data_IF_705589989407
#
_entry.id   IF_705589989407
#
_cell.length_a   1.000
_cell.length_b   1.000
_cell.length_c   1.000
_cell.angle_alpha   90.00
_cell.angle_beta   90.00
_cell.angle_gamma   90.00
#
_symmetry.space_group_name_H-M   'P 1'
#
loop_
_entity.id
_entity.type
_entity.pdbx_description
1 polymer ?
#
# COMPACT_ATOMS: atom_id res chain seq x y z
N UNK A 1 6.13 14.96 -14.28
CA UNK A 1 4.63 14.69 -13.42
C UNK A 1 4.17 13.20 -13.46
N UNK A 2 4.36 12.40 -14.15
CA UNK A 2 3.97 11.49 -14.12
C UNK A 2 4.48 9.97 -13.95
N UNK A 3 5.48 9.82 -12.96
CA UNK A 3 6.35 8.62 -12.66
C UNK A 3 5.78 7.94 -11.80
N UNK A 4 5.12 8.68 -10.95
CA UNK A 4 4.52 7.47 -9.81
C UNK A 4 3.21 7.00 -10.34
N UNK A 5 2.53 7.29 -11.06
CA UNK A 5 1.11 6.97 -11.63
C UNK A 5 2.00 5.91 -12.40
N UNK A 6 2.46 6.05 -13.42
CA UNK A 6 3.33 5.11 -14.32
C UNK A 6 4.02 3.82 -13.71
N UNK A 7 4.76 4.39 -12.27
CA UNK A 7 5.13 3.19 -11.39
C UNK A 7 4.08 2.35 -10.61
N UNK A 8 3.38 3.21 -10.44
CA UNK A 8 1.87 2.37 -9.78
C UNK A 8 1.06 1.64 -10.39
N UNK A 9 1.33 1.63 -12.35
CA UNK A 9 0.33 1.27 -13.01
C UNK A 9 1.28 -0.11 -13.57
N UNK A 10 2.49 -0.11 -13.30
CA UNK A 10 3.20 -1.29 -13.96
C UNK A 10 3.43 -2.57 -13.01
N UNK A 11 3.04 -2.31 -11.21
CA UNK A 11 2.69 -2.78 -10.61
C UNK A 11 1.02 -3.63 -10.99
N UNK A 12 1.55 -5.00 -12.28
CA UNK A 12 0.02 -5.42 -12.38
C UNK A 12 0.00 -7.01 -11.53
N UNK A 13 0.82 -6.39 -10.54
CA UNK A 13 0.85 -7.41 -9.50
C UNK A 13 0.35 -6.83 -8.05
N UNK A 14 -0.65 -7.36 -7.38
CA UNK A 14 -0.93 -6.64 -5.87
C UNK A 14 -0.26 -6.81 -5.29
N UNK A 15 0.48 -5.40 -5.02
CA UNK A 15 1.89 -5.03 -4.05
C UNK A 15 1.60 -6.21 -2.63
N UNK A 16 3.03 -6.88 -2.16
CA UNK A 16 2.90 -7.87 -1.20
C UNK A 16 2.69 -7.04 0.21
N UNK A 17 2.70 -7.86 1.24
CA UNK A 17 2.44 -6.69 2.27
C UNK A 17 3.97 -6.44 2.69
N UNK A 18 5.29 -6.83 2.62
CA UNK A 18 6.55 -6.14 2.42
C UNK A 18 6.94 -4.78 1.81
N UNK A 19 6.33 -5.18 0.77
CA UNK A 19 6.40 -3.57 -0.20
C UNK A 19 5.45 -2.62 -0.03
N UNK A 20 3.97 -2.68 0.59
CA UNK A 20 3.29 -1.93 1.49
C UNK A 20 3.34 -1.48 2.54
N UNK A 21 4.85 -2.27 3.41
CA UNK A 21 5.02 -2.03 4.90
C UNK A 21 5.86 -0.61 4.16
N UNK A 22 7.18 -1.49 3.38
CA UNK A 22 8.06 -0.42 2.87
C UNK A 22 7.56 1.19 2.36
N UNK A 23 6.11 0.99 1.49
CA UNK A 23 5.83 2.16 1.19
C UNK A 23 5.38 2.76 2.27
N UNK A 24 5.10 2.59 3.29
CA UNK A 24 4.50 2.85 4.43
C UNK A 24 5.62 3.59 5.29
N UNK A 25 6.29 3.47 5.58
CA UNK A 25 8.23 3.48 6.14
C UNK A 25 8.35 5.07 5.00
N UNK A 26 8.35 4.96 3.65
CA UNK A 26 8.66 5.71 2.76
C UNK A 26 8.00 7.21 3.00
N UNK A 27 6.46 6.88 3.34
CA UNK A 27 5.17 7.87 3.27
C UNK A 27 5.30 8.57 4.51
N UNK A 28 5.68 7.77 5.72
CA UNK A 28 6.40 8.52 7.10
C UNK A 28 7.53 9.65 6.95
N UNK A 29 8.81 9.13 6.05
CA UNK A 29 9.68 10.10 5.95
C UNK A 29 9.22 11.53 5.50
N UNK A 30 8.12 11.19 4.46
CA UNK A 30 7.71 12.72 4.45
C UNK A 30 7.13 13.53 5.28
N UNK A 31 6.92 14.89 4.72
CA UNK A 31 6.20 15.84 5.70
C UNK A 31 4.88 15.60 5.69
N UNK A 32 4.25 15.35 7.11
CA UNK A 32 2.68 15.18 7.82
C UNK A 32 1.99 16.23 7.02
N UNK A 33 1.35 16.37 5.67
CA UNK A 33 0.29 16.91 5.22
C UNK A 33 -0.87 16.28 5.27
N UNK A 34 -1.75 16.57 5.05
CA UNK A 34 -3.11 16.01 5.04
C UNK A 34 -3.18 15.06 3.93
N UNK A 35 -2.81 15.02 2.94
CA UNK A 35 -2.38 14.29 1.84
C UNK A 35 -1.47 13.31 1.54
N UNK A 36 -0.88 13.22 2.40
CA UNK A 36 0.15 12.48 3.50
C UNK A 36 -0.25 11.67 4.37
N UNK A 37 -1.40 11.76 4.79
CA UNK A 37 -1.88 11.52 6.22
C UNK A 37 -3.01 10.31 5.17
N UNK A 38 -3.69 10.92 4.11
CA UNK A 38 -4.83 10.27 3.78
C UNK A 38 -4.30 8.93 2.83
N UNK A 39 -3.26 9.46 2.70
CA UNK A 39 -2.18 8.23 1.75
C UNK A 39 -1.66 7.11 2.60
N UNK A 40 -1.09 7.33 3.91
CA UNK A 40 -1.11 6.39 5.13
C UNK A 40 -2.59 5.52 5.19
N UNK A 41 -3.06 6.21 5.27
CA UNK A 41 -4.51 5.43 5.79
C UNK A 41 -5.03 4.67 5.05
N UNK A 42 -4.88 4.88 3.47
CA UNK A 42 -5.71 4.06 2.63
C UNK A 42 -4.33 3.01 2.29
N UNK A 43 -3.47 2.89 2.66
CA UNK A 43 -2.38 1.68 2.39
C UNK A 43 -1.96 0.84 3.57
N UNK A 44 -3.00 1.51 4.87
CA UNK A 44 -3.38 0.46 6.34
C UNK A 44 -4.41 -0.29 5.62
N UNK A 45 -5.42 0.04 4.97
CA UNK A 45 -6.74 -0.47 4.81
C UNK A 45 -6.03 -1.48 3.04
N UNK A 46 -5.48 -1.02 2.54
CA UNK A 46 -4.87 -2.46 1.76
C UNK A 46 -4.77 -3.25 2.22
N UNK A 47 -3.47 -3.10 3.25
CA UNK A 47 -2.80 -3.97 4.21
C UNK A 47 -3.63 -4.69 4.78
N UNK A 48 -5.01 -4.43 5.25
CA UNK A 48 -5.74 -5.17 6.20
C UNK A 48 -6.54 -6.01 5.23
N UNK A 49 -6.85 -5.58 3.84
CA UNK A 49 -7.77 -6.65 2.95
C UNK A 49 -6.47 -7.22 1.87
N UNK A 50 -5.56 -7.06 2.16
CA UNK A 50 -4.15 -8.42 1.67
C UNK A 50 -4.29 -9.20 2.99
N UNK A 51 -4.12 -8.62 4.20
CA UNK A 51 -4.11 -9.74 5.34
C UNK A 51 -5.28 -11.06 5.50
N UNK A 52 -6.59 -10.27 4.49
CA UNK A 52 -7.88 -10.98 4.77
C UNK A 52 -7.54 -12.25 3.56
N UNK A 53 -6.92 -11.70 1.99
CA UNK A 53 -7.15 -12.29 1.07
C UNK A 53 -5.60 -13.42 0.79
N UNK A 54 -4.86 -13.04 1.46
CA UNK A 54 -3.48 -14.18 1.89
C UNK A 54 -3.41 -15.01 2.82
N UNK A 55 -4.85 -14.73 3.79
CA UNK A 55 -4.98 -16.06 4.54
C UNK A 55 -5.56 -17.11 3.95
N UNK A 56 -4.95 -18.28 3.84
CA UNK A 56 -6.14 -19.47 3.30
C UNK A 56 -6.91 -20.23 3.87
N UNK A 57 -7.04 -19.66 5.62
CA UNK A 57 -7.74 -20.43 6.32
C UNK A 57 -9.94 -20.15 5.78
N UNK A 58 -9.60 -19.83 4.97
CA UNK A 58 -11.60 -19.50 5.14
C UNK A 58 -11.63 -20.23 3.08
N UNK A 59 -10.63 -21.21 2.92
CA UNK A 59 -11.45 -21.98 2.10
C UNK A 59 -11.33 -23.23 2.93
N UNK A 60 -11.75 -23.73 3.82
CA UNK A 60 -12.12 -24.94 4.81
C UNK A 60 -13.15 -25.09 5.21
#
# INVERSE_FOLDING_TARGET
MADIVTLAASVNDIPSMSETDAMLEELRRLPRTVETANLIDGLLDFRSLLAISTDPAREA
#
